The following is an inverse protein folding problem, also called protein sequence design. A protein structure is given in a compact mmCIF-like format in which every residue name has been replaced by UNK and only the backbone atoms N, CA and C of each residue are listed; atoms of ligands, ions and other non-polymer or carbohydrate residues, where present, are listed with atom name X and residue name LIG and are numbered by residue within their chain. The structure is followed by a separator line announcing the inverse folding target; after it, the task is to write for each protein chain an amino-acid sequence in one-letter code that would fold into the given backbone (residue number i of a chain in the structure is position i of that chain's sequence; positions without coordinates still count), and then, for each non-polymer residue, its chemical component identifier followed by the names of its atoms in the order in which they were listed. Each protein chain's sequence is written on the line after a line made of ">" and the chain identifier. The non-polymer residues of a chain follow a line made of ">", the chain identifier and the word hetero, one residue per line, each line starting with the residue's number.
data_IF_262629304817
#
_entry.id   IF_262629304817
#
_cell.length_a   1.000
_cell.length_b   1.000
_cell.length_c   1.000
_cell.angle_alpha   90.00
_cell.angle_beta   90.00
_cell.angle_gamma   90.00
#
_symmetry.space_group_name_H-M   'P 1'
#
loop_
_entity.id
_entity.type
_entity.pdbx_description
1 polymer ?
#
# COMPACT_ATOMS: atom_id res chain seq x y z
N UNK A 1 25.87 0.49 13.44
CA UNK A 1 25.16 -0.01 12.50
C UNK A 1 24.70 -0.95 12.80
N UNK A 2 23.27 -1.65 13.01
CA UNK A 2 23.20 -2.95 13.28
C UNK A 2 23.24 -3.80 11.86
N UNK A 3 24.13 -4.27 12.23
CA UNK A 3 24.49 -5.42 10.59
C UNK A 3 23.15 -6.34 10.58
N UNK A 4 22.67 -6.61 9.38
CA UNK A 4 21.86 -7.17 8.86
C UNK A 4 22.40 -9.07 9.35
N UNK A 5 21.11 -10.00 9.96
CA UNK A 5 21.46 -11.01 10.56
C UNK A 5 22.01 -12.05 9.45
N UNK A 6 23.60 -12.45 9.69
CA UNK A 6 23.72 -13.41 8.93
C UNK A 6 23.17 -14.64 8.48
N UNK A 7 22.37 -15.26 9.27
CA UNK A 7 21.42 -16.49 9.25
C UNK A 7 20.14 -15.72 8.10
N UNK A 8 19.65 -14.75 8.41
CA UNK A 8 18.41 -13.97 7.58
C UNK A 8 18.90 -13.95 5.97
N UNK A 9 19.95 -12.94 5.92
CA UNK A 9 21.31 -13.18 4.59
C UNK A 9 21.09 -14.17 3.83
N UNK A 10 21.54 -15.52 4.79
CA UNK A 10 21.95 -16.81 3.46
C UNK A 10 20.34 -17.17 3.37
N UNK A 11 19.58 -17.25 5.02
CA UNK A 11 18.50 -18.06 3.98
C UNK A 11 17.37 -17.01 2.27
N UNK A 12 17.60 -15.65 2.83
CA UNK A 12 17.28 -14.53 1.58
C UNK A 12 17.92 -15.00 0.49
N UNK A 13 19.21 -15.21 -0.10
CA UNK A 13 20.14 -15.47 -0.91
C UNK A 13 19.81 -16.94 -1.45
N UNK A 14 18.82 -17.67 -0.94
CA UNK A 14 18.67 -19.46 -1.05
C UNK A 14 17.68 -18.94 -1.98
N UNK A 15 16.46 -18.37 -0.72
CA UNK A 15 15.19 -18.20 -1.55
C UNK A 15 15.48 -17.38 -3.11
N UNK A 16 16.25 -16.24 -3.30
CA UNK A 16 16.29 -15.88 -4.88
C UNK A 16 17.12 -16.92 -5.66
N UNK A 17 18.29 -18.12 -4.84
CA UNK A 17 19.10 -18.41 -6.27
C UNK A 17 18.06 -19.71 -6.76
N UNK A 18 17.28 -20.13 -5.93
CA UNK A 18 15.97 -21.24 -6.02
C UNK A 18 15.04 -20.34 -7.05
N UNK A 19 14.47 -19.15 -6.98
CA UNK A 19 13.96 -18.64 -7.63
C UNK A 19 14.60 -18.37 -9.13
N UNK A 20 15.32 -17.87 -9.06
CA UNK A 20 16.40 -17.91 -10.34
C UNK A 20 16.50 -18.69 -11.30
N UNK A 21 16.78 -20.31 -10.46
CA UNK A 21 17.03 -22.00 -11.12
C UNK A 21 15.72 -22.06 -11.89
N UNK A 22 14.56 -22.00 -10.95
CA UNK A 22 13.31 -21.69 -11.35
C UNK A 22 12.61 -21.37 -13.36
N UNK A 23 13.59 -20.27 -12.64
CA UNK A 23 13.17 -19.53 -13.99
C UNK A 23 14.03 -19.15 -15.43
N UNK A 24 15.20 -20.14 -14.92
CA UNK A 24 16.40 -20.13 -16.08
C UNK A 24 17.10 -18.18 -15.86
N UNK A 25 17.28 -18.06 -15.05
CA UNK A 25 17.97 -16.74 -14.69
C UNK A 25 19.24 -16.81 -14.33
N UNK A 26 19.63 -15.67 -15.09
CA UNK A 26 21.50 -15.77 -14.28
C UNK A 26 21.74 -15.43 -12.54
N UNK A 27 22.36 -16.38 -12.07
CA UNK A 27 22.52 -16.62 -10.64
C UNK A 27 23.11 -15.20 -10.07
N UNK A 28 23.85 -15.11 -10.72
CA UNK A 28 25.20 -13.60 -10.38
C UNK A 28 24.27 -12.35 -10.90
N UNK A 29 22.73 -12.66 -11.06
CA UNK A 29 22.39 -11.28 -10.70
C UNK A 29 21.78 -10.15 -9.81
N UNK A 30 21.85 -9.15 -10.18
CA UNK A 30 21.96 -8.57 -8.57
C UNK A 30 20.20 -8.66 -8.21
N UNK A 31 19.72 -9.05 -7.78
CA UNK A 31 18.20 -8.95 -6.69
C UNK A 31 17.57 -7.55 -6.58
N UNK A 32 16.39 -7.84 -7.70
CA UNK A 32 15.25 -6.66 -7.80
C UNK A 32 14.55 -6.47 -6.33
N UNK A 33 14.26 -5.06 -6.04
CA UNK A 33 13.39 -4.62 -4.91
C UNK A 33 12.51 -3.67 -5.46
N UNK A 34 11.42 -3.50 -4.97
CA UNK A 34 10.00 -2.90 -5.08
C UNK A 34 9.48 -2.39 -4.08
N UNK A 35 9.76 -0.85 -3.30
CA UNK A 35 9.06 -0.39 -2.28
C UNK A 35 8.03 0.07 -2.82
N UNK A 36 6.81 -0.09 -1.75
CA UNK A 36 5.71 0.31 -1.75
C UNK A 36 4.86 1.44 -0.48
N UNK A 37 5.16 2.27 -1.09
CA UNK A 37 4.70 3.78 -0.49
C UNK A 37 2.95 3.44 0.29
N UNK A 38 3.23 3.79 1.66
CA UNK A 38 1.96 4.03 2.23
C UNK A 38 0.62 5.07 1.27
N UNK A 39 -0.13 5.74 2.30
CA UNK A 39 -1.18 6.14 1.69
C UNK A 39 -2.86 5.48 1.78
N UNK A 40 -2.46 4.32 2.33
CA UNK A 40 -3.89 3.55 2.31
C UNK A 40 -4.18 3.02 1.20
N UNK A 41 -5.25 2.67 0.70
CA UNK A 41 -5.78 2.09 -0.70
C UNK A 41 -5.73 2.83 -1.91
N UNK A 42 -5.50 4.33 -1.60
CA UNK A 42 -4.94 4.76 -2.55
C UNK A 42 -3.98 4.07 -3.66
N UNK A 43 -2.45 4.23 -2.67
CA UNK A 43 -1.31 3.57 -2.68
C UNK A 43 -1.63 2.14 -3.38
N UNK A 44 -2.31 1.84 -2.71
CA UNK A 44 -2.65 0.25 -3.32
C UNK A 44 -3.09 -0.29 -4.72
N UNK A 45 -4.03 0.97 -5.06
CA UNK A 45 -4.92 1.19 -6.25
C UNK A 45 -3.60 1.41 -7.30
N UNK A 46 -2.76 2.76 -6.87
CA UNK A 46 -1.52 2.54 -7.44
C UNK A 46 -0.74 1.93 -7.91
N UNK A 47 -0.03 1.19 -6.93
CA UNK A 47 0.63 -0.19 -6.88
C UNK A 47 -0.14 -1.05 -7.87
N UNK A 48 -1.36 -1.22 -7.76
CA UNK A 48 -2.26 -2.26 -8.72
C UNK A 48 -2.11 -1.45 -10.24
N UNK A 49 -2.14 -0.75 -10.27
CA UNK A 49 -2.04 0.12 -12.03
C UNK A 49 -0.49 -0.13 -12.39
N UNK A 50 0.61 -0.33 -11.48
CA UNK A 50 2.13 -0.17 -11.82
C UNK A 50 2.63 -1.90 -12.06
N UNK A 51 1.77 -2.57 -11.00
CA UNK A 51 2.27 -4.15 -11.47
C UNK A 51 1.68 -4.73 -12.60
N UNK A 52 0.14 -3.51 -13.31
CA UNK A 52 0.06 -4.06 -14.47
C UNK A 52 0.56 -3.56 -15.72
N UNK A 53 0.95 -2.90 -15.34
CA UNK A 53 1.99 -2.04 -16.39
C UNK A 53 3.73 -3.48 -16.75
N UNK A 54 4.05 -3.43 -15.51
CA UNK A 54 5.16 -4.05 -15.49
C UNK A 54 4.99 -5.71 -15.66
N UNK A 55 3.93 -6.16 -15.80
CA UNK A 55 3.63 -7.34 -16.38
C UNK A 55 2.99 -7.13 -18.36
N UNK A 56 2.85 -6.20 -18.07
CA UNK A 56 2.55 -6.33 -19.89
C UNK A 56 3.62 -5.82 -20.67
N UNK A 57 4.96 -5.64 -19.66
CA UNK A 57 6.17 -6.10 -20.16
C UNK A 57 7.02 -7.16 -19.92
N UNK A 58 6.44 -8.01 -18.81
CA UNK A 58 7.07 -9.35 -18.14
C UNK A 58 7.84 -9.26 -17.18
N UNK A 59 7.77 -7.56 -16.71
CA UNK A 59 9.04 -7.43 -15.51
C UNK A 59 8.79 -7.77 -14.31
N UNK A 60 7.23 -7.82 -13.93
CA UNK A 60 6.83 -8.45 -12.56
C UNK A 60 7.31 -9.48 -12.11
N UNK A 61 8.00 -10.38 -13.22
CA UNK A 61 8.36 -11.90 -12.50
C UNK A 61 10.37 -11.17 -11.99
N UNK A 62 10.93 -10.07 -12.64
CA UNK A 62 11.98 -9.54 -12.49
C UNK A 62 12.32 -9.54 -10.66
N UNK A 63 11.02 -9.02 -10.08
CA UNK A 63 11.11 -8.40 -8.68
C UNK A 63 11.12 -9.62 -7.99
N UNK A 64 11.86 -9.53 -6.99
CA UNK A 64 12.50 -10.41 -5.97
C UNK A 64 12.20 -10.13 -4.35
N UNK A 65 12.16 -9.12 -4.12
CA UNK A 65 11.78 -8.27 -3.20
C UNK A 65 10.55 -7.05 -3.13
N UNK A 66 9.75 -7.34 -2.15
CA UNK A 66 8.63 -6.36 -2.11
C UNK A 66 8.61 -5.96 -0.57
N UNK A 67 8.87 -4.93 -0.10
CA UNK A 67 8.54 -3.80 0.73
C UNK A 67 7.79 -3.33 0.87
N UNK A 68 7.00 -2.98 1.55
CA UNK A 68 5.89 -2.50 2.24
C UNK A 68 5.34 -1.67 3.43
N UNK A 69 5.24 -0.42 2.92
CA UNK A 69 4.43 0.23 4.64
C UNK A 69 2.75 0.83 4.11
N UNK A 70 2.07 0.58 5.17
CA UNK A 70 1.08 1.39 5.21
C UNK A 70 -0.23 0.29 4.02
N UNK A 71 -0.48 1.57 3.15
CA UNK A 71 -1.08 0.84 2.34
C UNK A 71 -0.68 0.33 1.08
N UNK A 72 0.84 0.58 0.85
CA UNK A 72 1.46 -1.06 0.42
C UNK A 72 1.60 -1.74 0.27
N UNK A 73 0.76 -1.92 2.45
CA UNK A 73 0.56 -3.51 2.41
C UNK A 73 -0.70 -4.40 1.77
N UNK A 74 -1.74 -3.14 1.87
CA UNK A 74 -2.95 -4.04 1.21
C UNK A 74 -2.47 -4.36 -0.29
N UNK A 75 -1.70 -4.03 -0.86
CA UNK A 75 -1.43 -4.57 -2.06
C UNK A 75 -0.49 -5.97 -2.26
N UNK A 76 0.32 -5.77 -0.98
CA UNK A 76 1.16 -6.55 -0.97
C UNK A 76 0.49 -7.77 -0.29
N UNK A 77 -0.64 -7.70 0.34
CA UNK A 77 -0.78 -8.66 0.81
C UNK A 77 -1.75 -9.57 -0.25
N UNK A 78 -2.84 -8.42 -0.99
CA UNK A 78 -3.41 -9.24 -2.17
C UNK A 78 -2.76 -9.83 -3.23
N UNK A 79 -1.10 -9.35 -3.60
CA UNK A 79 -0.34 -10.17 -4.42
C UNK A 79 0.47 -11.38 -4.00
N UNK A 80 0.69 -11.00 -2.77
CA UNK A 80 1.13 -12.68 -1.87
C UNK A 80 -0.21 -13.72 -2.04
N UNK A 81 -1.13 -13.63 -2.38
CA UNK A 81 -2.59 -14.25 -2.11
C UNK A 81 -2.65 -14.86 -3.50
N UNK A 82 -2.38 -13.96 -4.84
CA UNK A 82 -2.30 -14.09 -5.68
C UNK A 82 -1.27 -15.16 -6.70
N UNK A 83 -0.04 -15.20 -5.60
CA UNK A 83 1.25 -16.04 -6.11
C UNK A 83 1.00 -17.81 -5.10
N UNK A 84 0.14 -17.36 -4.02
CA UNK A 84 -0.32 -18.56 -3.24
C UNK A 84 -1.23 -19.10 -4.16
N UNK A 85 -2.41 -18.59 -4.69
CA UNK A 85 -3.42 -19.08 -5.51
C UNK A 85 -2.86 -19.84 -6.79
N UNK A 86 -1.71 -19.13 -7.63
CA UNK A 86 -1.16 -19.69 -8.99
C UNK A 86 -1.86 -18.09 -9.65
N UNK A 87 -2.68 -17.87 -9.51
CA UNK A 87 -4.01 -16.66 -9.98
C UNK A 87 -2.42 -14.83 -10.29
N UNK A 88 -1.85 -14.99 -10.80
CA UNK A 88 -1.02 -13.76 -10.97
C UNK A 88 -1.15 -12.70 -11.99
N UNK A 89 -1.78 -13.28 -12.90
CA UNK A 89 -2.23 -12.54 -13.56
C UNK A 89 -3.32 -11.14 -13.17
N UNK A 90 -2.89 -10.07 -13.60
CA UNK A 90 -3.65 -8.60 -13.44
C UNK A 90 -4.17 -7.64 -14.13
N UNK A 91 -3.83 -8.58 -15.31
CA UNK A 91 -4.04 -8.01 -17.10
C UNK A 91 -6.18 -8.11 -16.98
N UNK A 92 -6.71 -9.00 -16.51
CA UNK A 92 -7.66 -9.23 -16.49
C UNK A 92 -8.93 -8.82 -15.51
N UNK A 93 -9.84 -7.79 -15.42
CA UNK A 93 -10.27 -7.44 -14.05
C UNK A 93 -10.93 -8.91 -13.88
N UNK A 94 -10.83 -9.39 -12.67
CA UNK A 94 -11.40 -10.21 -11.69
C UNK A 94 -12.03 -9.84 -10.22
N UNK A 95 -13.08 -10.05 -10.23
CA UNK A 95 -14.07 -10.33 -8.76
C UNK A 95 -12.43 -10.03 -7.56
N UNK A 96 -11.42 -10.31 -7.53
CA UNK A 96 -10.28 -9.86 -6.63
C UNK A 96 -9.75 -8.82 -7.20
N UNK A 97 -9.43 -8.22 -8.58
CA UNK A 97 -9.16 -6.31 -8.21
C UNK A 97 -10.17 -6.20 -8.28
N UNK A 98 -12.08 -6.27 -8.56
CA UNK A 98 -12.59 -4.81 -8.45
C UNK A 98 -13.06 -5.44 -6.71
N UNK A 99 -12.56 -6.06 -5.91
CA UNK A 99 -12.42 -6.39 -4.39
C UNK A 99 -11.52 -5.49 -4.64
N UNK A 100 -10.16 -5.64 -4.72
CA UNK A 100 -9.30 -4.27 -4.58
C UNK A 100 -9.67 -3.14 -4.41
N UNK A 101 -10.30 -2.44 -5.61
CA UNK A 101 -10.70 -1.43 -5.83
C UNK A 101 -11.61 -0.72 -5.07
N UNK A 102 -13.09 -1.57 -4.83
CA UNK A 102 -14.03 -1.36 -4.32
C UNK A 102 -14.25 -1.36 -2.68
N UNK A 103 -13.37 -1.81 -2.19
CA UNK A 103 -12.23 -2.01 -0.92
C UNK A 103 -11.74 -1.05 -0.63
N UNK A 104 -11.42 0.26 -1.86
CA UNK A 104 -10.50 1.41 -1.58
C UNK A 104 -11.36 2.46 -1.15
N UNK A 105 -12.78 2.34 -0.83
CA UNK A 105 -13.48 3.47 -0.30
C UNK A 105 -13.25 3.49 0.99
N UNK A 106 -12.14 4.13 2.29
CA UNK A 106 -12.15 3.82 3.51
C UNK A 106 -12.46 5.55 3.75
N UNK A 107 -11.42 6.67 3.11
CA UNK A 107 -11.78 7.77 3.78
C UNK A 107 -13.35 8.44 3.42
N UNK A 108 -14.08 7.75 2.35
CA UNK A 108 -15.27 8.37 1.92
C UNK A 108 -16.21 6.80 1.85
N UNK A 109 -16.19 5.80 2.80
CA UNK A 109 -17.02 4.82 2.02
C UNK A 109 -18.53 4.81 2.05
N UNK A 110 -19.07 5.75 1.56
CA UNK A 110 -20.76 6.23 1.72
C UNK A 110 -20.18 7.75 0.67
N UNK A 111 -18.97 7.87 0.21
CA UNK A 111 -18.94 8.86 -0.88
C UNK A 111 -19.02 10.29 -0.56
N UNK A 112 -18.84 11.29 -1.22
CA UNK A 112 -18.82 12.77 -0.63
C UNK A 112 -19.25 13.34 0.43
N UNK A 113 -20.51 12.43 0.40
CA UNK A 113 -21.39 12.90 1.81
C UNK A 113 -20.09 12.56 3.49
N UNK A 114 -19.41 11.64 3.36
CA UNK A 114 -18.62 11.01 4.55
C UNK A 114 -17.26 12.93 4.40
N UNK A 115 -17.40 13.37 3.34
CA UNK A 115 -16.50 14.25 3.16
C UNK A 115 -17.06 15.81 4.08
N UNK A 116 -18.41 16.29 3.59
CA UNK A 116 -19.37 16.93 4.36
C UNK A 116 -19.13 16.94 5.96
N UNK A 117 -19.65 15.79 5.78
CA UNK A 117 -19.27 15.47 7.50
C UNK A 117 -18.15 15.51 8.24
N UNK A 118 -17.07 15.10 7.63
CA UNK A 118 -15.68 15.36 8.61
C UNK A 118 -15.56 16.80 8.62
N UNK A 119 -16.34 17.91 7.75
CA UNK A 119 -15.52 19.06 7.11
C UNK A 119 -16.66 19.56 8.17
N UNK A 120 -17.82 19.15 8.19
CA UNK A 120 -18.70 19.95 9.58
C UNK A 120 -18.51 19.27 10.83
N UNK A 121 -17.95 18.56 11.14
CA UNK A 121 -16.91 18.23 12.63
C UNK A 121 -15.97 19.10 12.47
N UNK A 122 -15.04 19.42 11.86
CA UNK A 122 -13.40 20.32 11.89
C UNK A 122 -14.56 21.81 11.91
N UNK A 123 -15.47 22.19 11.28
CA UNK A 123 -16.09 23.11 11.14
C UNK A 123 -16.95 23.65 13.09
N UNK A 124 -17.49 22.20 12.98
CA UNK A 124 -18.23 22.65 14.70
C UNK A 124 -16.95 22.54 15.94
N UNK A 125 -16.27 21.68 15.61
CA UNK A 125 -14.78 22.12 16.70
C UNK A 125 -14.05 23.00 16.82
N UNK A 126 -13.91 24.08 15.47
CA UNK A 126 -13.08 25.15 15.29
C UNK A 126 -14.24 26.23 15.85
N UNK A 127 -15.43 26.23 15.88
CA UNK A 127 -16.25 27.12 15.97
C UNK A 127 -16.62 27.31 17.91
N UNK A 128 -16.33 25.67 18.55
CA UNK A 128 -16.02 25.53 19.33
C UNK A 128 -15.22 26.34 20.39
N UNK A 129 -14.39 26.05 19.77
CA UNK A 129 -12.87 26.29 20.50
C UNK A 129 -12.80 28.17 20.36
N UNK A 130 -13.58 29.00 19.17
CA UNK A 130 -13.83 30.33 19.04
C UNK A 130 -14.35 30.48 20.10
N UNK A 131 -15.42 29.89 20.46
CA UNK A 131 -16.57 30.57 21.74
C UNK A 131 -16.20 30.65 22.87
N UNK A 132 -15.76 29.25 23.37
CA UNK A 132 -15.15 28.95 24.66
C UNK A 132 -13.71 30.20 24.97
N UNK A 133 -12.80 30.42 23.70
CA UNK A 133 -12.08 31.78 23.83
C UNK A 133 -12.35 33.24 23.88
N UNK A 134 -13.78 32.72 23.51
CA UNK A 134 -14.26 34.22 23.66
C UNK A 134 -15.50 34.32 25.16
N UNK A 135 -15.60 33.49 25.58
CA UNK A 135 -16.19 33.47 26.57
C UNK A 135 -15.28 33.75 28.06
N UNK A 136 -13.61 32.86 27.32
CA UNK A 136 -12.81 33.26 28.48
C UNK A 136 -12.65 34.58 28.65
N UNK A 137 -12.16 35.37 27.48
CA UNK A 137 -12.23 36.81 27.04
C UNK A 137 -13.62 37.65 28.46
N UNK A 138 -14.55 37.12 27.75
CA UNK A 138 -15.69 37.63 28.86
C UNK A 138 -15.30 37.46 30.26
N UNK A 139 -14.69 36.82 30.47
CA UNK A 139 -14.47 36.34 32.01
C UNK A 139 -13.01 36.77 32.36
N UNK A 140 -12.47 37.15 31.86
CA UNK A 140 -10.71 37.85 32.12
C UNK A 140 -11.41 39.56 31.96
N UNK A 141 -12.10 40.28 31.80
CA UNK A 141 -12.62 41.20 31.52
C UNK A 141 -11.79 42.17 30.44
N UNK A 142 -11.15 41.25 29.53
CA UNK A 142 -10.62 42.21 28.03
C UNK A 142 -12.30 42.46 27.08
#
# INVERSE_FOLDING_TARGET
>A
MNEYPEKLKKKEREAIDKRNEKLNRNKERNPVGVALSGGGIRSATQSLGAFQALQKYGLDKEIDYMSTVSGGGYFGAFWGRCWKEGDTDLSMENRKIKYLRNSGNYIAPSGSGDFLRSIAQYMTNWVGLFLVYFLFACMVGM
#
